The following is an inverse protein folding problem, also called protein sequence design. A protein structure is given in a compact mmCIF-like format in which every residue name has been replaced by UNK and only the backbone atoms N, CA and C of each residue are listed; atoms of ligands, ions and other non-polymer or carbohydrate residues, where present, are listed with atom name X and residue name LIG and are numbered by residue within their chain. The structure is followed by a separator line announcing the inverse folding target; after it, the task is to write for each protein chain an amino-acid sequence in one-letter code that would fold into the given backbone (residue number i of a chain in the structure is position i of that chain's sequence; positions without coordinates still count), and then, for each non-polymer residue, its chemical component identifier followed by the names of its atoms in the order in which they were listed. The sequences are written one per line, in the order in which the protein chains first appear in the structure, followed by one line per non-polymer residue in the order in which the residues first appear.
data_IF_983906527417
#
_entry.id   IF_983906527417
#
_cell.length_a   1.000
_cell.length_b   1.000
_cell.length_c   1.000
_cell.angle_alpha   90.00
_cell.angle_beta   90.00
_cell.angle_gamma   90.00
#
_symmetry.space_group_name_H-M   'P 1'
#
loop_
_entity.id
_entity.type
_entity.pdbx_description
1 polymer ?
#
# COMPACT_ATOMS: atom_id res chain seq x y z
N UNK A 1 0.02 -29.74 9.90
CA UNK A 1 1.54 -28.62 9.66
C UNK A 1 1.49 -27.96 9.31
N UNK A 2 1.24 -27.84 7.46
CA UNK A 2 1.60 -26.69 6.53
C UNK A 2 0.49 -25.64 6.50
N UNK A 3 -0.84 -25.98 7.33
CA UNK A 3 -1.14 -24.37 7.66
C UNK A 3 -1.54 -23.88 9.08
N UNK A 4 -0.61 -24.49 10.12
CA UNK A 4 -0.13 -23.32 10.70
C UNK A 4 1.71 -22.61 10.30
N UNK A 5 1.99 -23.03 9.47
CA UNK A 5 3.49 -22.50 9.02
C UNK A 5 3.12 -20.54 8.79
N UNK A 6 2.25 -20.48 7.95
CA UNK A 6 1.41 -19.00 7.77
C UNK A 6 0.97 -18.67 8.47
N UNK A 7 0.46 -18.99 9.83
CA UNK A 7 0.01 -18.36 11.13
C UNK A 7 0.87 -18.01 12.07
N UNK A 8 1.89 -19.16 11.86
CA UNK A 8 3.09 -18.51 13.09
C UNK A 8 3.95 -17.42 12.25
N UNK A 9 4.35 -17.20 11.04
CA UNK A 9 4.62 -16.08 10.45
C UNK A 9 4.17 -14.49 11.24
N UNK A 10 2.64 -14.68 10.62
CA UNK A 10 1.98 -13.37 11.35
C UNK A 10 2.10 -13.46 12.65
N UNK A 11 1.85 -14.38 13.32
CA UNK A 11 1.56 -13.87 14.87
C UNK A 11 3.26 -13.45 15.30
N UNK A 12 4.06 -14.54 14.90
CA UNK A 12 5.42 -13.47 15.59
C UNK A 12 5.64 -12.17 14.73
N UNK A 13 5.48 -12.14 13.64
CA UNK A 13 5.25 -10.56 13.13
C UNK A 13 4.80 -9.84 14.38
N UNK A 14 3.56 -9.99 14.61
CA UNK A 14 2.79 -9.20 15.25
C UNK A 14 3.37 -8.89 16.86
N UNK A 15 3.77 -10.08 17.49
CA UNK A 15 4.58 -10.15 19.02
C UNK A 15 5.86 -9.20 18.73
N UNK A 16 6.66 -9.51 17.62
CA UNK A 16 8.00 -8.65 17.14
C UNK A 16 7.75 -7.23 17.20
N UNK A 17 6.64 -7.01 15.66
CA UNK A 17 6.13 -5.56 15.90
C UNK A 17 6.13 -4.63 17.07
N UNK A 18 5.39 -5.00 17.86
CA UNK A 18 5.29 -4.49 19.05
C UNK A 18 6.77 -3.66 19.74
N UNK A 19 7.85 -4.52 20.04
CA UNK A 19 9.10 -3.76 19.62
C UNK A 19 9.66 -3.02 18.92
N UNK A 20 8.91 -2.81 18.29
CA UNK A 20 9.44 -1.40 17.14
C UNK A 20 8.99 0.02 18.22
N UNK A 21 8.02 -0.06 18.62
CA UNK A 21 7.64 0.90 19.65
C UNK A 21 8.74 1.24 20.65
N UNK A 22 9.44 0.38 20.72
CA UNK A 22 10.01 0.93 22.05
C UNK A 22 11.36 1.54 21.48
N UNK A 23 11.87 1.40 20.19
CA UNK A 23 12.76 2.62 19.73
C UNK A 23 12.07 4.05 19.21
N UNK A 24 13.25 5.01 19.71
CA UNK A 24 13.49 5.96 19.31
C UNK A 24 13.82 6.69 18.13
N UNK A 25 14.58 5.89 17.35
CA UNK A 25 15.16 6.69 16.34
C UNK A 25 15.44 5.01 15.54
N UNK A 26 15.27 5.86 13.93
CA UNK A 26 15.68 4.30 13.05
C UNK A 26 17.42 3.85 12.95
N UNK A 27 17.67 3.03 14.43
CA UNK A 27 18.85 2.33 14.41
C UNK A 27 18.97 1.42 13.85
N UNK A 28 20.13 0.13 13.79
CA UNK A 28 20.40 -0.93 12.93
C UNK A 28 19.93 -2.27 13.19
N UNK A 29 19.12 -1.60 14.71
CA UNK A 29 18.49 -2.80 15.66
C UNK A 29 17.25 -2.76 15.09
N UNK A 30 16.18 -1.61 14.54
CA UNK A 30 15.20 -1.39 14.39
C UNK A 30 15.39 -1.65 12.87
N UNK A 31 16.16 -1.28 12.02
CA UNK A 31 16.47 -1.73 10.98
C UNK A 31 16.28 -3.49 10.47
N UNK A 32 16.74 -3.57 10.99
CA UNK A 32 16.77 -5.40 11.26
C UNK A 32 15.51 -6.30 11.61
N UNK A 33 15.24 -5.33 12.55
CA UNK A 33 13.38 -6.44 13.39
C UNK A 33 12.25 -5.83 12.21
N UNK A 34 12.38 -4.72 11.71
CA UNK A 34 11.54 -3.84 10.73
C UNK A 34 12.09 -4.66 9.14
N UNK A 35 13.10 -4.84 8.88
CA UNK A 35 12.99 -6.01 7.81
C UNK A 35 12.71 -7.60 8.20
N UNK A 36 13.12 -8.00 8.99
CA UNK A 36 12.08 -9.41 9.44
C UNK A 36 10.88 -9.19 9.52
N UNK A 37 10.10 -8.04 10.02
CA UNK A 37 8.28 -8.06 9.89
C UNK A 37 8.12 -7.69 8.17
N UNK A 38 8.69 -7.34 7.22
CA UNK A 38 8.42 -7.47 6.30
C UNK A 38 9.16 -8.47 5.18
N UNK A 39 10.36 -9.17 5.63
CA UNK A 39 10.12 -10.75 5.01
C UNK A 39 9.01 -11.97 5.23
N UNK A 40 9.12 -11.40 6.84
CA UNK A 40 8.14 -12.86 7.15
C UNK A 40 6.52 -12.39 6.21
N UNK A 41 5.88 -11.07 6.20
CA UNK A 41 4.93 -11.00 5.29
C UNK A 41 5.03 -11.18 3.81
N UNK A 42 6.11 -11.10 3.66
CA UNK A 42 6.46 -11.69 2.11
C UNK A 42 5.91 -13.33 1.97
N UNK A 43 6.88 -14.01 3.18
CA UNK A 43 6.82 -15.75 3.15
C UNK A 43 5.70 -15.76 3.82
N UNK A 44 4.45 -15.62 4.27
CA UNK A 44 3.05 -15.79 4.95
C UNK A 44 2.38 -15.91 3.42
N UNK A 45 2.56 -14.71 3.16
CA UNK A 45 1.68 -14.23 1.45
C UNK A 45 1.83 -15.38 0.54
N UNK A 46 3.10 -15.61 0.37
CA UNK A 46 3.63 -16.99 -0.52
C UNK A 46 3.30 -17.97 -0.26
N UNK A 47 3.34 -18.35 0.92
CA UNK A 47 2.63 -19.86 1.71
C UNK A 47 1.23 -19.93 1.54
N UNK A 48 0.66 -18.55 1.76
CA UNK A 48 -0.77 -18.95 1.69
C UNK A 48 -1.22 -19.26 0.68
N UNK A 49 -1.10 -18.64 -0.68
CA UNK A 49 -0.78 -18.53 -2.54
C UNK A 49 -0.43 -19.92 -2.46
N UNK A 50 0.32 -20.43 -1.87
CA UNK A 50 1.07 -21.56 -2.36
C UNK A 50 0.24 -22.86 -1.57
N UNK A 51 -0.48 -23.11 -0.90
CA UNK A 51 -0.77 -23.76 0.17
C UNK A 51 -2.38 -23.73 0.00
N UNK A 52 -3.03 -22.88 -0.73
CA UNK A 52 -4.51 -22.49 -0.54
C UNK A 52 -5.45 -22.14 1.11
N UNK A 53 -4.70 -21.50 1.54
CA UNK A 53 -4.78 -21.28 3.18
C UNK A 53 -5.36 -20.24 3.26
N UNK A 54 -6.01 -19.55 2.33
CA UNK A 54 -6.46 -18.32 2.43
C UNK A 54 -7.94 -18.21 3.32
N UNK A 55 -7.68 -17.85 4.52
CA UNK A 55 -8.63 -17.83 5.74
C UNK A 55 -9.53 -16.30 6.02
N UNK A 56 -10.31 -15.88 6.48
CA UNK A 56 -10.43 -14.59 7.06
C UNK A 56 -9.82 -14.27 8.33
N UNK A 57 -9.31 -15.29 9.05
CA UNK A 57 -8.82 -14.74 10.29
C UNK A 57 -7.24 -14.51 10.04
N UNK A 58 -6.58 -15.55 8.96
CA UNK A 58 -5.16 -15.01 8.81
C UNK A 58 -5.09 -13.47 8.02
N UNK A 59 -6.14 -13.70 7.19
CA UNK A 59 -6.25 -11.88 6.68
C UNK A 59 -6.57 -10.52 7.12
N UNK A 60 -7.32 -10.98 9.00
CA UNK A 60 -7.00 -9.97 9.77
C UNK A 60 -6.22 -10.27 10.69
N UNK A 61 -5.45 -10.80 10.89
CA UNK A 61 -3.94 -11.28 11.90
C UNK A 61 -3.29 -10.25 11.10
N UNK A 62 -2.84 -10.91 9.61
CA UNK A 62 -1.99 -9.86 8.62
C UNK A 62 -1.97 -8.53 8.61
N UNK A 63 -3.38 -8.02 8.19
CA UNK A 63 -3.54 -6.66 8.32
C UNK A 63 -3.41 -5.89 10.14
N UNK A 64 -3.48 -6.44 11.13
CA UNK A 64 -3.13 -5.62 11.94
C UNK A 64 -1.27 -6.08 12.59
N UNK A 65 -0.44 -7.20 11.61
CA UNK A 65 0.66 -7.13 11.81
C UNK A 65 1.31 -5.59 10.97
N UNK A 66 0.59 -5.49 10.11
CA UNK A 66 1.22 -4.53 9.05
C UNK A 66 0.60 -2.94 9.37
N UNK A 67 -0.16 -2.95 10.27
CA UNK A 67 -0.45 -1.66 10.94
C UNK A 67 0.77 -1.93 12.23
N UNK A 68 0.55 -2.22 12.88
CA UNK A 68 1.65 -2.42 14.44
C UNK A 68 2.98 -1.99 13.53
N UNK A 69 3.25 -2.59 12.46
CA UNK A 69 5.04 -1.90 11.77
C UNK A 69 4.77 -0.54 11.79
N UNK A 70 3.45 -0.06 10.58
CA UNK A 70 3.47 0.99 10.40
C UNK A 70 3.36 1.96 10.98
N UNK A 71 2.36 2.16 12.07
CA UNK A 71 2.62 2.54 13.16
C UNK A 71 3.76 2.61 14.23
N UNK A 72 4.46 1.98 14.52
CA UNK A 72 5.82 2.21 15.03
C UNK A 72 6.40 2.74 14.11
N UNK A 73 6.49 2.36 12.74
CA UNK A 73 7.39 3.82 12.28
C UNK A 73 7.02 5.05 12.10
N UNK A 74 5.38 5.34 12.14
CA UNK A 74 5.53 6.50 11.70
C UNK A 74 5.63 7.50 13.35
N UNK A 75 5.46 6.56 14.52
CA UNK A 75 5.48 7.23 16.01
C UNK A 75 7.09 7.75 15.67
N UNK A 76 8.12 6.89 15.41
CA UNK A 76 9.48 7.49 15.21
C UNK A 76 9.74 8.85 14.34
N UNK A 77 8.92 8.55 12.85
CA UNK A 77 8.67 9.92 11.89
C UNK A 77 8.05 10.86 12.97
N UNK A 78 6.95 11.18 13.63
CA UNK A 78 6.51 11.90 14.23
C UNK A 78 7.29 12.51 15.38
N UNK A 79 8.00 11.85 15.94
CA UNK A 79 8.54 12.13 17.46
C UNK A 79 10.08 12.45 17.46
N UNK A 80 10.74 12.41 16.57
CA UNK A 80 12.06 12.80 15.88
C UNK A 80 12.28 13.25 15.03
N UNK A 81 12.21 14.58 15.69
CA UNK A 81 13.07 16.02 14.75
C UNK A 81 14.05 15.63 13.96
N UNK A 82 15.22 14.68 13.69
CA UNK A 82 15.78 14.32 12.87
C UNK A 82 15.48 13.72 11.64
N UNK A 83 14.16 13.29 11.73
CA UNK A 83 13.66 12.22 10.22
C UNK A 83 12.48 13.22 9.73
N UNK A 84 12.67 14.72 9.73
CA UNK A 84 11.23 15.66 9.52
C UNK A 84 12.02 15.67 7.65
N UNK A 85 10.98 15.61 7.01
CA UNK A 85 11.04 15.90 5.58
C UNK A 85 10.82 17.56 5.51
N UNK A 86 11.09 17.83 4.08
CA UNK A 86 11.37 19.16 3.76
C UNK A 86 9.46 19.70 3.65
N UNK A 87 9.25 20.82 4.19
CA UNK A 87 7.79 21.60 4.70
C UNK A 87 7.48 21.20 3.13
N UNK A 88 7.68 21.23 2.06
CA UNK A 88 7.28 21.39 0.93
C UNK A 88 6.72 19.82 0.46
N UNK A 89 7.26 19.09 0.81
CA UNK A 89 7.12 17.35 0.67
C UNK A 89 5.69 17.26 1.31
N UNK A 90 5.24 17.63 2.57
CA UNK A 90 4.20 17.60 2.99
C UNK A 90 2.83 18.20 2.18
N UNK A 91 3.04 19.43 1.68
CA UNK A 91 1.99 19.92 1.23
C UNK A 91 2.13 19.01 -0.45
N UNK A 92 3.04 18.76 -0.90
CA UNK A 92 2.61 17.62 -2.19
C UNK A 92 1.93 16.39 -1.88
N UNK A 93 2.43 15.93 -0.13
CA UNK A 93 1.67 14.98 0.05
C UNK A 93 0.26 14.89 0.38
N UNK A 94 -0.10 16.16 0.87
CA UNK A 94 -1.60 16.25 1.19
C UNK A 94 -2.22 16.60 -0.35
N UNK A 95 -1.45 17.51 -1.18
CA UNK A 95 -2.63 17.29 -2.37
C UNK A 95 -2.27 15.97 -3.27
N UNK A 96 -1.67 14.99 -3.05
CA UNK A 96 -2.00 13.88 -3.63
C UNK A 96 -3.35 13.22 -2.53
N UNK A 97 -3.68 13.39 -1.73
CA UNK A 97 -4.21 12.78 -0.61
C UNK A 97 -5.56 13.50 -0.84
N UNK A 98 -5.86 14.85 -1.06
CA UNK A 98 -7.37 15.07 -2.26
C UNK A 98 -7.23 14.65 -3.24
N UNK A 99 -6.47 14.54 -4.04
CA UNK A 99 -6.51 13.11 -5.54
C UNK A 99 -7.09 12.42 -5.28
N UNK A 100 -6.91 11.66 -4.12
CA UNK A 100 -6.80 10.41 -3.94
C UNK A 100 -8.66 10.41 -3.32
N UNK A 101 -9.18 11.03 -2.44
CA UNK A 101 -10.12 11.69 -1.60
C UNK A 101 -11.16 11.87 -2.87
N UNK A 102 -10.82 12.82 -4.16
CA UNK A 102 -11.86 13.12 -4.77
C UNK A 102 -11.94 11.43 -5.57
N UNK A 103 -11.07 10.76 -6.19
CA UNK A 103 -11.15 9.51 -7.16
C UNK A 103 -11.91 8.72 -6.04
N UNK A 104 -12.43 8.50 -4.88
CA UNK A 104 -12.54 7.52 -3.91
C UNK A 104 -14.83 8.22 -4.13
N UNK A 105 -14.42 9.30 -4.25
CA UNK A 105 -15.66 10.09 -4.02
C UNK A 105 -16.43 9.52 -5.20
N UNK A 106 -15.58 9.85 -6.49
CA UNK A 106 -16.47 9.45 -7.63
C UNK A 106 -16.55 8.01 -7.70
N UNK A 107 -15.55 7.21 -7.64
CA UNK A 107 -16.25 5.60 -7.33
C UNK A 107 -17.15 5.06 -6.41
N UNK A 108 -17.66 5.79 -5.03
CA UNK A 108 -18.63 5.63 -4.54
C UNK A 108 -19.63 6.23 -5.12
N UNK A 109 -19.59 7.51 -5.88
CA UNK A 109 -20.73 7.86 -6.43
C UNK A 109 -21.13 7.14 -7.68
N UNK A 110 -20.70 6.41 -8.54
CA UNK A 110 -20.84 5.32 -9.69
C UNK A 110 -21.43 4.32 -9.50
N UNK A 111 -20.10 3.53 -8.62
CA UNK A 111 -20.50 2.09 -7.76
C UNK A 111 -21.16 1.82 -6.64
N UNK A 112 -21.16 3.15 -5.94
CA UNK A 112 -22.17 2.99 -4.28
C UNK A 112 -21.30 1.61 -3.61
N UNK A 113 -19.93 1.80 -4.23
CA UNK A 113 -19.11 0.89 -3.14
C UNK A 113 -17.61 1.27 -3.12
N UNK A 114 -16.55 1.22 -2.09
CA UNK A 114 -15.48 2.01 -2.17
C UNK A 114 -14.64 1.02 -2.46
N UNK A 115 -13.90 1.23 -3.85
CA UNK A 115 -13.22 -0.16 -4.22
C UNK A 115 -12.19 0.84 -4.44
N UNK A 116 -10.75 -0.22 -4.50
CA UNK A 116 -9.56 -0.13 -4.32
C UNK A 116 -8.87 -0.49 -5.98
N UNK A 117 -8.31 0.40 -6.71
CA UNK A 117 -7.60 -0.12 -8.06
C UNK A 117 -6.52 -0.86 -7.45
N UNK A 118 -6.18 -1.71 -7.82
CA UNK A 118 -5.04 -2.41 -7.76
C UNK A 118 -4.37 -2.32 -9.05
N UNK A 119 -3.05 -1.13 -8.87
CA UNK A 119 -2.34 -0.90 -9.94
C UNK A 119 -0.94 -1.29 -9.66
N UNK A 120 -0.11 -1.48 -10.90
CA UNK A 120 1.20 -1.68 -10.60
C UNK A 120 2.24 -0.44 -9.99
N UNK A 121 1.70 0.90 -9.78
CA UNK A 121 1.88 1.97 -9.20
C UNK A 121 1.44 1.84 -7.68
N UNK A 122 0.21 1.28 -7.48
CA UNK A 122 0.20 1.16 -6.13
C UNK A 122 1.21 0.22 -5.25
N UNK A 123 1.59 -1.09 -6.16
CA UNK A 123 2.25 -1.69 -5.03
C UNK A 123 3.92 -1.35 -5.55
N UNK A 124 4.55 -0.55 -6.43
CA UNK A 124 5.66 0.04 -6.55
C UNK A 124 5.74 1.10 -4.57
N UNK A 125 4.49 1.96 -4.60
CA UNK A 125 4.60 3.05 -3.36
C UNK A 125 4.67 2.02 -1.81
N UNK A 126 3.88 0.77 -2.06
CA UNK A 126 4.54 0.42 -1.06
C UNK A 126 5.32 -0.28 -0.66
N UNK A 127 6.19 -0.56 -1.55
CA UNK A 127 7.71 -1.04 -1.86
C UNK A 127 8.14 0.47 -1.52
N UNK A 128 7.89 1.73 -2.10
CA UNK A 128 8.69 2.45 -1.46
C UNK A 128 8.60 3.31 -0.33
N UNK A 129 7.19 2.85 0.59
CA UNK A 129 6.95 3.87 2.28
C UNK A 129 7.85 2.21 2.37
N UNK A 130 7.73 1.11 2.41
CA UNK A 130 8.56 0.49 3.10
C UNK A 130 10.30 0.45 3.04
N UNK A 131 10.73 1.87 2.20
CA UNK A 131 11.90 2.17 1.86
C UNK A 131 12.37 3.22 2.87
N UNK A 132 11.55 4.12 3.67
CA UNK A 132 11.68 5.07 4.44
C UNK A 132 12.48 4.85 5.72
N UNK A 133 12.23 3.54 6.56
CA UNK A 133 13.48 3.72 8.21
C UNK A 133 15.05 3.75 7.24
N UNK A 134 15.26 3.29 6.10
CA UNK A 134 16.85 2.73 5.57
C UNK A 134 17.04 4.06 4.99
N UNK A 135 15.62 5.18 4.42
CA UNK A 135 16.49 6.01 4.26
C UNK A 135 16.51 7.43 5.28
N UNK A 136 15.53 7.38 6.06
CA UNK A 136 16.34 7.68 7.55
C UNK A 136 17.27 7.68 8.22
N UNK A 137 17.69 6.41 8.09
CA UNK A 137 18.91 6.01 8.71
C UNK A 137 20.57 6.09 7.86
N UNK A 138 20.15 6.22 6.30
CA UNK A 138 21.25 6.98 5.79
C UNK A 138 21.14 8.63 5.54
N UNK A 139 20.05 9.10 5.91
CA UNK A 139 19.80 10.48 5.83
C UNK A 139 19.57 10.78 4.59
N UNK A 140 19.08 10.12 3.87
CA UNK A 140 18.41 10.22 2.07
C UNK A 140 16.43 10.52 2.23
N UNK A 141 15.87 11.17 3.51
CA UNK A 141 14.88 10.86 4.00
C UNK A 141 14.01 11.92 2.80
N UNK A 142 14.45 12.61 2.49
CA UNK A 142 13.94 13.63 1.48
C UNK A 142 14.08 12.98 0.12
N UNK A 143 14.75 12.54 -0.31
CA UNK A 143 15.33 11.86 -1.82
C UNK A 143 14.14 10.79 -1.82
N UNK A 144 13.61 9.83 -0.76
CA UNK A 144 12.92 8.63 -0.92
C UNK A 144 11.38 9.39 -0.62
N UNK A 145 11.22 10.62 -0.35
CA UNK A 145 10.11 11.00 0.43
C UNK A 145 9.37 11.82 -0.92
N UNK A 146 10.36 12.16 -1.84
CA UNK A 146 10.39 13.01 -3.38
C UNK A 146 9.90 12.20 -4.16
N UNK A 147 10.35 10.41 -4.33
CA UNK A 147 9.96 9.13 -4.81
C UNK A 147 8.22 8.86 -4.51
N UNK A 148 8.34 8.99 -2.98
CA UNK A 148 7.02 8.72 -2.52
C UNK A 148 5.73 9.79 -3.29
N UNK A 149 6.24 10.48 -3.23
CA UNK A 149 5.24 11.53 -3.86
C UNK A 149 5.36 11.56 -4.83
N UNK A 150 5.71 11.10 -5.51
CA UNK A 150 5.90 10.99 -7.29
C UNK A 150 5.29 9.55 -7.81
N UNK A 151 5.32 8.38 -6.95
CA UNK A 151 4.32 7.72 -7.19
C UNK A 151 2.86 7.29 -6.57
N UNK A 152 2.74 8.18 -5.26
CA UNK A 152 1.67 8.33 -4.91
C UNK A 152 0.47 9.26 -5.80
N UNK A 153 1.20 10.37 -6.21
CA UNK A 153 0.53 10.93 -7.23
C UNK A 153 0.54 10.47 -8.84
N UNK A 154 1.11 9.73 -8.97
CA UNK A 154 0.94 8.74 -10.60
C UNK A 154 -0.09 8.05 -9.87
N UNK A 155 -0.40 7.13 -8.76
CA UNK A 155 -1.26 6.36 -8.17
C UNK A 155 -2.42 7.00 -8.56
N UNK A 156 -2.49 7.99 -7.43
CA UNK A 156 -3.63 8.92 -7.20
C UNK A 156 -4.31 9.27 -8.82
N UNK A 157 -3.36 9.99 -9.89
CA UNK A 157 -4.14 10.16 -11.03
C UNK A 157 -4.36 8.69 -11.42
N UNK A 158 -3.76 7.92 -11.99
CA UNK A 158 -4.25 6.00 -12.37
C UNK A 158 -6.00 5.92 -11.57
N UNK A 159 -5.41 5.74 -10.55
CA UNK A 159 -7.12 5.82 -9.40
C UNK A 159 -8.05 6.59 -10.03
N UNK A 160 -7.77 7.53 -10.51
CA UNK A 160 -8.86 9.00 -11.11
C UNK A 160 -9.56 8.42 -12.06
N UNK A 161 -8.33 8.68 -13.09
CA UNK A 161 -8.99 7.99 -14.66
C UNK A 161 -9.49 6.94 -13.82
N UNK A 162 -9.60 5.77 -13.76
CA UNK A 162 -9.82 4.33 -13.58
C UNK A 162 -11.22 4.45 -13.05
N UNK A 163 -11.43 4.97 -12.02
CA UNK A 163 -12.48 5.03 -11.23
C UNK A 163 -13.41 6.36 -11.92
N UNK A 164 -13.16 7.07 -12.64
CA UNK A 164 -13.94 8.01 -13.64
C UNK A 164 -13.96 7.69 -14.98
N UNK A 165 -13.62 6.78 -15.43
CA UNK A 165 -13.71 5.98 -17.05
C UNK A 165 -14.23 4.69 -17.07
N UNK A 166 -13.93 3.65 -15.50
CA UNK A 166 -14.25 2.07 -16.04
C UNK A 166 -15.50 2.01 -16.21
N UNK A 167 -16.05 1.10 -16.85
CA UNK A 167 -17.50 0.51 -16.89
C UNK A 167 -18.13 -0.23 -15.63
N UNK A 168 -17.00 -0.71 -15.05
CA UNK A 168 -17.54 -1.31 -13.78
C UNK A 168 -16.78 -1.76 -12.86
N UNK A 169 -17.23 -2.12 -11.58
CA UNK A 169 -16.46 -1.74 -10.27
C UNK A 169 -15.70 -3.07 -10.28
N UNK A 170 -15.79 -4.13 -10.92
CA UNK A 170 -15.13 -5.03 -10.92
C UNK A 170 -13.68 -5.33 -12.35
N UNK A 171 -13.55 -3.82 -12.63
CA UNK A 171 -12.76 -3.73 -13.89
C UNK A 171 -10.91 -4.62 -12.92
N UNK A 172 -10.53 -5.22 -13.16
CA UNK A 172 -8.76 -5.36 -13.04
C UNK A 172 -8.19 -4.87 -13.61
N UNK A 173 -8.28 -3.90 -13.38
CA UNK A 173 -7.04 -3.13 -14.43
C UNK A 173 -5.70 -2.74 -13.53
N UNK A 174 -4.86 -3.57 -14.34
CA UNK A 174 -3.19 -3.73 -14.44
C UNK A 174 -2.76 -1.85 -14.61
N UNK A 175 -3.33 -1.08 -15.53
CA UNK A 175 -2.81 0.04 -16.08
C UNK A 175 -3.63 1.38 -16.40
N UNK A 176 -3.89 2.40 -15.98
CA UNK A 176 -5.12 3.36 -16.63
C UNK A 176 -5.35 2.90 -17.69
N UNK A 177 -4.40 3.08 -19.38
CA UNK A 177 -4.99 3.14 -20.33
C UNK A 177 -5.33 1.50 -20.73
N UNK A 178 -5.62 0.76 -20.18
CA UNK A 178 -6.66 -0.63 -20.57
C UNK A 178 -7.53 -0.15 -20.31
N UNK A 179 -8.77 1.01 -19.41
CA UNK A 179 -9.90 1.02 -19.10
C UNK A 179 -10.57 1.95 -20.56
N UNK A 180 -9.25 2.18 -21.20
CA UNK A 180 -9.73 2.62 -22.79
C UNK A 180 -10.64 1.32 -23.38
N UNK A 181 -9.76 0.72 -23.52
CA UNK A 181 -9.89 -1.09 -24.47
C UNK A 181 -10.76 -1.78 -23.63
N UNK A 182 -11.25 -1.53 -22.33
CA UNK A 182 -12.57 -2.13 -21.79
C UNK A 182 -13.67 -1.13 -22.25
N UNK A 183 -13.67 -0.02 -22.00
CA UNK A 183 -14.83 0.98 -22.83
C UNK A 183 -15.09 0.96 -24.28
N UNK A 184 -14.28 0.67 -25.05
CA UNK A 184 -14.42 0.41 -26.53
C UNK A 184 -15.03 -1.07 -26.70
N UNK A 185 -14.47 -2.50 -26.08
CA UNK A 185 -15.20 -3.80 -26.22
C UNK A 185 -16.87 -3.72 -25.35
N UNK A 186 -17.16 -2.72 -24.32
CA UNK A 186 -18.19 -2.81 -23.70
C UNK A 186 -18.79 -1.96 -24.67
N UNK A 187 -18.79 -1.04 -25.26
CA UNK A 187 -19.82 0.00 -26.27
C UNK A 187 -19.80 -1.13 -27.70
N UNK A 188 -19.01 -1.91 -28.40
CA UNK A 188 -19.42 -2.80 -29.48
C UNK A 188 -20.07 -4.05 -28.91
N UNK A 189 -20.22 -4.68 -27.60
CA UNK A 189 -20.90 -6.10 -27.20
C UNK A 189 -22.46 -5.09 -26.86
N UNK A 190 -22.34 -4.19 -26.80
CA UNK A 190 -23.79 -3.01 -26.71
C UNK A 190 -24.68 -2.91 -28.43
N UNK A 191 -23.59 -2.58 -29.22
CA UNK A 191 -24.26 -2.40 -30.61
C UNK A 191 -24.31 -4.34 -31.15
N UNK A 192 -24.08 -4.58 -30.66
CA UNK A 192 -23.91 -5.97 -31.18
C UNK A 192 -25.41 -6.85 -31.17
N UNK A 193 -26.15 -6.19 -29.50
CA UNK A 193 -27.12 -7.26 -29.01
C UNK A 193 -28.32 -5.91 -29.35
N UNK A 194 -28.47 -5.08 -29.98
CA UNK A 194 -29.45 -3.95 -30.75
C UNK A 194 -29.69 -5.04 -32.63
#
# INVERSE_FOLDING_TARGET
MKKYLANIFTFSRVIIGFFLFGFREFDVTYLIIFLYCGISDALDGFCARRFGTVGSMGSTLDTLGDLIVYFGMAKILLSNDKYHFQSWIYFWFAGTLVIFAVAAFIGLARFKKVYFVHTISGKLLGILVFTIPFGCYFDLQNAIGIAICVAATTNAIESLIVQGLAPTAESDVKFAWEVKKLREQAKNNATETE
#
